data_IF_168556811542
#
_entry.id   IF_168556811542
#
_cell.length_a   1.000
_cell.length_b   1.000
_cell.length_c   1.000
_cell.angle_alpha   90.00
_cell.angle_beta   90.00
_cell.angle_gamma   90.00
#
_symmetry.space_group_name_H-M   'P 1'
#
loop_
_entity.id
_entity.type
_entity.pdbx_description
1 polymer ?
#
# COMPACT_ATOMS: atom_id res chain seq x y z
N UNK A 1 -29.90 2.00 -7.39
CA UNK A 1 -28.92 2.46 -8.75
C UNK A 1 -27.65 2.19 -7.50
N UNK A 2 -26.89 1.14 -8.86
CA UNK A 2 -25.46 1.06 -7.53
C UNK A 2 -24.95 1.99 -7.95
N UNK A 3 -24.61 3.05 -7.57
CA UNK A 3 -23.23 4.50 -8.10
C UNK A 3 -21.96 3.73 -7.62
N UNK A 4 -21.22 3.98 -9.12
CA UNK A 4 -19.87 3.67 -9.11
C UNK A 4 -19.54 4.49 -8.25
N UNK A 5 -18.72 4.09 -7.18
CA UNK A 5 -17.93 5.07 -6.43
C UNK A 5 -16.77 4.96 -6.50
N UNK A 6 -15.85 5.98 -6.62
CA UNK A 6 -14.87 6.63 -7.44
C UNK A 6 -13.65 6.13 -5.86
N UNK A 7 -14.44 5.69 -5.12
CA UNK A 7 -13.67 5.44 -3.34
C UNK A 7 -12.98 3.72 -3.88
N UNK A 8 -13.89 3.01 -4.66
CA UNK A 8 -13.38 1.74 -4.87
C UNK A 8 -12.19 1.41 -5.81
N UNK A 9 -12.18 2.25 -6.68
CA UNK A 9 -10.71 2.77 -7.90
C UNK A 9 -9.35 2.90 -7.12
N UNK A 10 -9.62 3.76 -6.21
CA UNK A 10 -8.51 3.92 -5.14
C UNK A 10 -8.41 3.54 -4.55
N UNK A 11 -9.12 2.36 -4.34
CA UNK A 11 -9.03 1.30 -2.55
C UNK A 11 -8.11 0.33 -4.25
N UNK A 12 -8.60 -0.04 -5.17
CA UNK A 12 -8.32 -0.62 -6.00
C UNK A 12 -6.88 -0.51 -6.69
N UNK A 13 -6.55 0.93 -6.75
CA UNK A 13 -5.24 1.15 -7.58
C UNK A 13 -3.52 1.09 -6.22
N UNK A 14 -4.29 1.24 -4.62
CA UNK A 14 -3.57 1.23 -3.73
C UNK A 14 -3.21 -0.23 -3.65
N UNK A 15 -4.16 -0.91 -3.66
CA UNK A 15 -4.16 -2.80 -3.31
C UNK A 15 -3.32 -3.54 -4.18
N UNK A 16 -3.25 -2.68 -5.82
CA UNK A 16 -2.15 -3.46 -6.73
C UNK A 16 -1.12 -2.59 -6.95
N UNK A 17 -1.20 -1.24 -6.09
CA UNK A 17 0.21 -1.19 -5.80
C UNK A 17 1.07 -2.09 -4.98
N UNK A 18 0.33 -2.42 -3.58
CA UNK A 18 0.90 -2.58 -2.46
C UNK A 18 1.09 -4.29 -3.07
N UNK A 19 0.30 -5.38 -4.14
CA UNK A 19 0.31 -6.22 -4.37
C UNK A 19 1.81 -6.58 -5.45
N UNK A 20 1.96 -5.65 -6.30
CA UNK A 20 2.97 -5.06 -7.01
C UNK A 20 4.36 -4.88 -6.09
N UNK A 21 4.45 -4.36 -5.64
CA UNK A 21 5.27 -4.11 -4.52
C UNK A 21 5.67 -5.36 -3.38
N UNK A 22 4.80 -6.10 -3.21
CA UNK A 22 5.25 -7.47 -2.89
C UNK A 22 6.02 -8.71 -3.53
N UNK A 23 5.82 -8.45 -5.24
CA UNK A 23 6.53 -8.91 -6.01
C UNK A 23 8.01 -8.25 -6.42
N UNK A 24 7.99 -7.08 -6.56
CA UNK A 24 9.09 -6.50 -7.58
C UNK A 24 9.69 -6.07 -6.24
N UNK A 25 11.09 -6.26 -7.32
CA UNK A 25 12.36 -6.11 -6.26
C UNK A 25 12.83 -4.80 -5.74
N UNK A 26 13.43 -4.63 -4.52
CA UNK A 26 13.25 -2.86 -4.54
C UNK A 26 14.52 -2.43 -4.05
N UNK A 27 15.73 -3.00 -4.72
CA UNK A 27 17.23 -2.65 -4.17
C UNK A 27 17.84 -2.91 -4.64
N UNK A 28 18.68 -3.18 -5.74
CA UNK A 28 19.65 -4.22 -6.53
C UNK A 28 21.37 -3.68 -6.00
N UNK A 29 21.76 -5.01 -5.86
CA UNK A 29 23.34 -4.75 -5.07
C UNK A 29 23.77 -5.28 -6.55
N UNK A 30 24.95 -4.83 -7.04
CA UNK A 30 26.10 -4.98 -7.90
C UNK A 30 27.05 -6.07 -6.89
N UNK A 31 26.97 -6.78 -7.50
CA UNK A 31 27.85 -8.37 -6.86
C UNK A 31 28.86 -8.17 -8.00
N UNK A 32 30.38 -8.62 -8.17
CA UNK A 32 31.20 -8.84 -9.36
C UNK A 32 31.09 -9.99 -10.13
N UNK A 33 29.31 -10.71 -9.68
CA UNK A 33 29.42 -12.02 -11.22
C UNK A 33 27.82 -11.52 -11.22
N UNK A 34 26.97 -10.60 -11.16
CA UNK A 34 26.06 -9.90 -11.35
C UNK A 34 24.77 -8.99 -10.64
N UNK A 35 24.14 -8.58 -10.66
CA UNK A 35 23.12 -7.75 -10.43
C UNK A 35 22.07 -8.73 -9.60
N UNK A 36 22.06 -8.42 -7.96
CA UNK A 36 21.30 -9.42 -7.26
C UNK A 36 20.53 -8.40 -6.48
N UNK A 37 18.67 -8.26 -7.04
CA UNK A 37 18.13 -7.58 -6.34
C UNK A 37 17.01 -8.01 -5.03
N UNK A 38 17.54 -7.99 -4.17
CA UNK A 38 16.67 -7.57 -2.68
C UNK A 38 15.06 -7.57 -3.49
N UNK A 39 14.18 -8.87 -2.58
CA UNK A 39 13.14 -8.98 -3.25
C UNK A 39 12.54 -8.75 -1.38
N UNK A 40 11.01 -8.19 -1.78
CA UNK A 40 10.26 -8.60 -0.54
C UNK A 40 9.73 -10.16 0.25
N UNK A 41 10.11 -10.80 -0.96
CA UNK A 41 10.37 -12.54 -1.33
C UNK A 41 11.07 -13.00 0.23
N UNK A 42 12.33 -12.39 -0.23
CA UNK A 42 13.35 -12.79 0.46
C UNK A 42 13.21 -12.41 2.17
N UNK A 43 12.22 -11.75 2.52
CA UNK A 43 12.01 -11.61 3.81
C UNK A 43 10.58 -11.94 4.35
N UNK A 44 10.30 -13.18 4.39
CA UNK A 44 8.44 -13.74 4.56
C UNK A 44 7.64 -12.58 5.16
N UNK A 45 8.01 -11.96 6.54
CA UNK A 45 6.97 -11.27 7.22
C UNK A 45 6.69 -9.70 6.85
N UNK A 46 7.48 -9.48 5.72
CA UNK A 46 7.68 -8.56 4.93
C UNK A 46 6.35 -9.01 3.36
N UNK A 47 6.78 -10.00 3.00
CA UNK A 47 5.82 -10.54 2.07
C UNK A 47 4.32 -10.97 2.57
N UNK A 48 4.45 -11.20 3.85
CA UNK A 48 3.05 -11.44 4.24
C UNK A 48 2.42 -10.48 4.84
N UNK A 49 3.03 -9.22 5.45
CA UNK A 49 2.66 -8.07 5.60
C UNK A 49 1.90 -7.01 4.29
N UNK A 50 2.65 -7.18 2.99
CA UNK A 50 2.35 -6.65 1.67
C UNK A 50 0.93 -7.36 1.29
N UNK A 51 0.85 -8.77 1.23
CA UNK A 51 -0.11 -9.34 0.84
C UNK A 51 -1.16 -9.17 1.68
N UNK A 52 -0.98 -9.27 3.21
CA UNK A 52 -2.36 -9.15 3.87
C UNK A 52 -2.72 -7.37 3.82
N UNK A 53 -1.93 -6.29 3.17
CA UNK A 53 -2.53 -5.15 3.13
C UNK A 53 -2.97 -5.36 1.69
N UNK A 54 -2.72 -5.86 0.80
CA UNK A 54 -3.54 -5.47 -0.33
C UNK A 54 -4.91 -6.70 -0.34
N UNK A 55 -4.81 -7.70 0.23
CA UNK A 55 -6.09 -8.49 0.77
C UNK A 55 -7.11 -7.58 1.37
N UNK A 56 -6.49 -7.00 2.37
CA UNK A 56 -7.33 -5.85 3.21
C UNK A 56 -7.91 -4.95 2.39
N UNK A 57 -7.02 -4.21 1.51
CA UNK A 57 -7.46 -3.23 0.94
C UNK A 57 -8.85 -4.00 -0.34
N UNK A 58 -8.65 -4.98 -0.43
CA UNK A 58 -9.34 -5.58 -1.63
C UNK A 58 -10.74 -5.80 -1.10
N UNK A 59 -10.56 -6.20 -0.26
CA UNK A 59 -11.74 -6.38 0.79
C UNK A 59 -12.62 -5.73 1.18
N UNK A 60 -12.01 -4.47 1.51
CA UNK A 60 -12.36 -3.07 1.47
C UNK A 60 -13.81 -2.23 0.42
N UNK A 61 -13.29 -3.30 -0.70
CA UNK A 61 -13.84 -3.00 -1.97
C UNK A 61 -15.62 -3.53 -1.71
N UNK A 62 -15.64 -4.30 -1.16
CA UNK A 62 -16.99 -4.93 -1.18
C UNK A 62 -17.50 -4.43 -0.26
N UNK A 63 -16.93 -3.55 1.25
CA UNK A 63 -17.68 -3.20 2.24
C UNK A 63 -18.25 -1.78 1.64
N UNK A 64 -18.82 -1.94 0.96
CA UNK A 64 -19.97 -0.40 0.48
C UNK A 64 -20.74 -0.38 1.17
N UNK A 65 -21.38 -1.46 1.71
CA UNK A 65 -22.49 -1.09 2.50
C UNK A 65 -22.45 -0.44 3.98
N UNK A 66 -21.23 -0.80 4.30
CA UNK A 66 -20.89 0.46 5.46
C UNK A 66 -19.61 1.06 5.36
N UNK A 67 -19.84 2.63 5.00
CA UNK A 67 -19.20 3.75 5.25
C UNK A 67 -18.03 3.96 6.16
N UNK A 68 -18.86 3.68 7.23
CA UNK A 68 -18.06 3.66 8.60
C UNK A 68 -17.00 2.87 8.97
N UNK A 69 -17.56 1.51 8.61
CA UNK A 69 -16.01 0.44 8.40
C UNK A 69 -15.13 0.52 7.71
N UNK A 70 -15.69 0.91 6.15
CA UNK A 70 -14.84 0.82 4.99
C UNK A 70 -13.58 2.40 5.46
N UNK A 71 -14.29 3.50 5.70
CA UNK A 71 -13.07 4.48 6.36
C UNK A 71 -12.22 3.62 7.21
N UNK A 72 -12.60 3.02 8.48
CA UNK A 72 -11.45 2.35 9.31
C UNK A 72 -10.57 1.52 8.57
N UNK A 73 -11.16 0.59 7.72
CA UNK A 73 -10.21 -0.75 6.99
C UNK A 73 -9.20 0.19 5.97
N UNK A 74 -9.72 1.46 5.33
CA UNK A 74 -8.88 1.97 4.73
C UNK A 74 -7.48 2.71 5.50
N UNK A 75 -8.33 3.13 6.55
CA UNK A 75 -7.24 3.54 7.52
C UNK A 75 -6.26 2.94 8.22
N UNK A 76 -6.83 1.45 8.26
CA UNK A 76 -5.55 0.14 8.36
C UNK A 76 -4.71 -0.15 7.46
N UNK A 77 -5.75 -0.01 6.03
CA UNK A 77 -5.01 -0.08 4.79
C UNK A 77 -3.39 0.53 5.03
N UNK A 78 -3.96 2.14 4.76
CA UNK A 78 -2.69 3.29 4.71
C UNK A 78 -1.95 3.12 6.13
N UNK A 79 -2.25 2.24 7.25
CA UNK A 79 -1.03 2.22 8.22
C UNK A 79 0.08 1.59 7.70
N UNK A 80 -0.66 -0.33 7.66
CA UNK A 80 -0.24 -1.15 7.18
C UNK A 80 1.19 -0.95 6.14
N UNK A 81 0.51 -0.33 4.93
CA UNK A 81 1.57 0.50 4.21
C UNK A 81 2.66 1.00 4.32
N UNK A 82 2.40 1.79 5.22
CA UNK A 82 3.48 2.72 5.94
C UNK A 82 4.22 1.65 7.31
N UNK A 83 3.66 1.01 7.54
CA UNK A 83 4.68 0.08 8.67
C UNK A 83 5.46 -0.51 7.42
N UNK A 84 5.12 -1.18 6.42
CA UNK A 84 5.75 -1.92 5.62
C UNK A 84 6.95 -0.96 5.00
N UNK A 85 6.40 0.61 4.27
CA UNK A 85 7.63 1.13 4.12
C UNK A 85 8.99 1.33 5.29
N UNK A 86 8.50 1.51 6.63
CA UNK A 86 9.46 1.55 7.80
C UNK A 86 10.33 0.19 7.89
N UNK A 87 9.74 -1.05 7.61
CA UNK A 87 10.07 -2.19 7.79
C UNK A 87 11.52 -2.37 6.58
N UNK A 88 10.94 -2.12 5.03
CA UNK A 88 11.52 -1.78 3.75
C UNK A 88 13.41 -1.19 4.06
N UNK A 89 12.35 0.16 4.23
CA UNK A 89 13.97 1.05 4.72
C UNK A 89 14.68 0.72 5.78
N UNK A 90 14.40 -0.19 6.61
CA UNK A 90 15.23 -0.56 7.52
C UNK A 90 16.21 -1.78 7.43
N UNK A 91 15.10 -2.67 6.66
CA UNK A 91 15.59 -3.80 6.00
C UNK A 91 17.37 -3.10 4.98
N UNK A 92 16.76 -2.32 4.39
CA UNK A 92 17.69 -2.22 3.17
C UNK A 92 18.93 -0.79 4.47
N UNK A 93 18.88 -0.50 5.09
CA UNK A 93 20.18 -0.04 5.97
C UNK A 93 20.70 -0.96 6.30
N UNK A 94 20.06 -2.09 7.16
CA UNK A 94 20.78 -3.31 7.35
C UNK A 94 21.56 -4.34 6.43
N UNK A 95 21.18 -3.81 5.23
CA UNK A 95 21.96 -4.30 3.71
C UNK A 95 23.44 -3.45 3.66
N UNK A 96 22.81 -1.87 3.71
CA UNK A 96 23.82 -0.94 3.34
C UNK A 96 25.05 -1.56 4.22
N UNK A 97 24.84 -1.94 5.21
CA UNK A 97 26.56 -2.12 6.46
C UNK A 97 26.80 -3.53 6.37
N UNK A 98 26.23 -4.13 5.26
CA UNK A 98 26.87 -5.51 4.72
C UNK A 98 27.39 -4.72 3.58
N UNK A 99 27.19 -4.03 2.76
CA UNK A 99 27.41 -3.99 1.24
C UNK A 99 28.71 -2.70 1.18
N UNK A 100 29.41 -2.60 2.06
CA UNK A 100 31.04 -1.95 2.14
C UNK A 100 31.91 -2.03 1.06
N UNK A 101 31.14 -3.63 0.44
CA UNK A 101 31.76 -4.10 -0.80
C UNK A 101 31.17 -3.65 -2.71
N UNK A 102 29.96 -3.02 -2.22
CA UNK A 102 29.52 -3.28 -3.84
C UNK A 102 28.83 -2.02 -4.23
N UNK A 103 27.82 -1.78 -5.38
CA UNK A 103 27.64 -0.72 -5.66
C UNK A 103 25.59 -1.04 -5.80
N UNK A 104 25.26 0.17 -4.69
CA UNK A 104 23.23 -0.07 -4.54
C UNK A 104 22.76 0.72 -5.63
N UNK A 105 22.08 0.21 -6.49
CA UNK A 105 21.07 0.71 -7.08
C UNK A 105 19.89 0.80 -6.67
N UNK A 106 19.13 1.91 -6.38
CA UNK A 106 17.70 2.20 -5.71
C UNK A 106 16.85 1.72 -7.34
N UNK A 107 15.77 0.99 -7.21
CA UNK A 107 14.77 1.04 -7.95
C UNK A 107 13.92 1.97 -7.59
N UNK A 108 13.13 2.28 -8.41
CA UNK A 108 11.71 3.33 -8.32
C UNK A 108 10.52 2.72 -7.94
N UNK A 109 10.65 1.20 -7.66
CA UNK A 109 9.60 0.33 -6.54
C UNK A 109 9.56 0.66 -5.36
N UNK A 110 10.57 1.48 -4.35
CA UNK A 110 10.58 2.02 -3.06
C UNK A 110 9.64 2.96 -2.96
N UNK A 111 8.97 3.62 -4.01
CA UNK A 111 8.07 4.88 -3.79
C UNK A 111 6.27 4.13 -4.03
N UNK A 112 6.70 2.62 -4.09
CA UNK A 112 5.01 2.25 -4.28
C UNK A 112 3.96 2.19 -3.33
N UNK A 113 4.84 1.97 -1.85
CA UNK A 113 4.22 1.97 -0.57
C UNK A 113 3.48 3.57 -0.32
N UNK A 114 4.74 4.39 -0.44
CA UNK A 114 4.12 6.21 -0.69
C UNK A 114 2.89 6.10 -1.38
N UNK A 115 3.01 6.06 -2.48
CA UNK A 115 1.55 5.78 -3.54
C UNK A 115 1.03 5.61 -3.18
N UNK A 116 0.81 4.21 -2.69
CA UNK A 116 -0.14 3.22 -2.36
C UNK A 116 -0.93 4.31 -0.92
N UNK A 117 -0.46 4.69 -0.11
CA UNK A 117 -0.72 5.55 1.00
C UNK A 117 -1.57 6.50 1.17
N UNK A 118 -1.12 7.42 -0.22
CA UNK A 118 -1.69 8.56 -0.67
C UNK A 118 -2.88 8.24 -1.62
N UNK A 119 -3.21 7.13 -1.58
CA UNK A 119 -4.33 6.63 -2.69
C UNK A 119 -5.29 6.02 -2.05
N UNK A 120 -5.32 5.56 -0.36
CA UNK A 120 -5.76 5.27 0.80
C UNK A 120 -6.23 6.71 1.41
N UNK A 121 -5.60 7.45 1.54
CA UNK A 121 -5.58 8.83 2.67
C UNK A 121 -7.11 9.52 1.40
N UNK A 122 -6.85 9.41 0.39
CA UNK A 122 -8.08 10.27 -0.96
C UNK A 122 -8.96 9.13 -0.93
N UNK A 123 -8.95 8.40 -0.93
CA UNK A 123 -9.90 7.47 -0.54
C UNK A 123 -10.82 7.33 0.44
N UNK A 124 -10.11 7.72 2.19
CA UNK A 124 -11.06 8.00 3.01
C UNK A 124 -11.42 9.17 3.11
N UNK A 125 -10.58 10.69 2.17
CA UNK A 125 -11.16 11.90 1.93
C UNK A 125 -12.31 11.95 1.39
N UNK A 126 -12.77 10.75 0.25
CA UNK A 126 -13.63 10.75 -0.47
C UNK A 126 -14.85 10.20 -0.01
N UNK A 127 -14.32 9.40 1.25
CA UNK A 127 -15.81 8.54 1.58
C UNK A 127 -16.44 9.58 2.90
N UNK A 128 -15.58 10.49 3.59
CA UNK A 128 -15.89 10.93 4.26
C UNK A 128 -17.13 12.78 3.81
N UNK A 129 -16.59 13.02 2.11
CA UNK A 129 -17.48 13.62 1.45
C UNK A 129 -18.96 13.10 1.06
N UNK A 130 -18.66 11.70 1.15
CA UNK A 130 -19.78 11.15 0.50
C UNK A 130 -21.13 10.76 1.71
N UNK A 131 -20.62 10.23 3.10
CA UNK A 131 -21.14 10.15 4.04
C UNK A 131 -21.92 12.02 4.29
N UNK A 132 -20.85 12.43 4.13
CA UNK A 132 -21.79 14.06 4.64
C UNK A 132 -23.00 14.62 3.33
N UNK A 133 -22.85 14.21 2.00
CA UNK A 133 -23.87 14.29 1.39
C UNK A 133 -24.89 13.25 1.73
N UNK A 134 -24.92 11.84 2.17
CA UNK A 134 -26.03 11.08 2.66
C UNK A 134 -26.61 12.19 3.77
N UNK A 135 -25.66 12.27 4.75
CA UNK A 135 -26.43 13.02 5.76
C UNK A 135 -27.00 14.42 5.70
N UNK A 136 -26.93 15.15 4.33
CA UNK A 136 -27.68 15.90 4.18
C UNK A 136 -28.82 15.98 3.47
N UNK A 137 -28.78 15.16 2.89
CA UNK A 137 -29.90 14.13 2.16
C UNK A 137 -31.15 13.71 3.60
N UNK A 138 -30.79 12.90 4.30
CA UNK A 138 -31.70 12.50 5.52
C UNK A 138 -32.23 14.20 6.30
N UNK A 139 -31.83 14.86 6.17
CA UNK A 139 -31.90 16.41 6.99
C UNK A 139 -32.97 17.14 6.54
N UNK A 140 -33.41 16.63 4.77
CA UNK A 140 -34.52 17.69 4.61
C UNK A 140 -36.02 16.31 4.34
N UNK A 141 -35.46 15.09 4.63
CA UNK A 141 -36.60 14.34 4.37
C UNK A 141 -37.24 14.08 6.10
#
# INVERSE_FOLDING_TARGET
MVIQRWQSVFLLIGAIAMGLFAFLGTVCIGVTDGMVCWHSLDCIPLFILNCATALVAFIDIFLFNNLKMQKRVAMIAAFMSLVSLALTVAAVMSLDQVVEAGTVAWRWTIGLPVVAVIFFIWANRRMRADERLLKSYDRIR
#
